data_IF_857093936528
#
_entry.id   IF_857093936528
#
_cell.length_a   1.000
_cell.length_b   1.000
_cell.length_c   1.000
_cell.angle_alpha   90.00
_cell.angle_beta   90.00
_cell.angle_gamma   90.00
#
_symmetry.space_group_name_H-M   'P 1'
#
loop_
_entity.id
_entity.type
_entity.pdbx_description
1 polymer ?
#
# COMPACT_ATOMS: atom_id res chain seq x y z
N UNK A 1 -52.34 34.60 29.16
CA UNK A 1 -52.85 35.37 28.10
C UNK A 1 -52.33 35.42 26.86
N UNK A 2 -53.56 34.70 26.46
CA UNK A 2 -54.82 35.48 25.16
C UNK A 2 -54.19 36.60 24.65
N UNK A 3 -54.07 36.43 23.05
CA UNK A 3 -54.74 36.77 22.12
C UNK A 3 -55.09 36.47 20.80
N UNK A 4 -55.70 35.44 20.38
CA UNK A 4 -56.65 35.22 18.79
C UNK A 4 -56.97 36.83 17.84
N UNK A 5 -56.64 36.45 16.74
CA UNK A 5 -57.93 36.90 15.71
C UNK A 5 -57.06 36.67 14.32
N UNK A 6 -57.92 35.89 13.67
CA UNK A 6 -59.01 35.62 13.13
C UNK A 6 -58.89 36.30 12.04
N UNK A 7 -59.07 36.00 10.70
CA UNK A 7 -59.55 35.72 9.49
C UNK A 7 -59.48 37.26 8.66
N UNK A 8 -59.59 36.86 7.47
CA UNK A 8 -60.78 37.05 6.04
C UNK A 8 -60.29 36.40 4.79
N UNK A 9 -61.70 35.60 4.34
CA UNK A 9 -61.21 34.68 2.89
C UNK A 9 -62.39 36.29 2.30
N UNK A 10 -61.94 36.09 1.10
CA UNK A 10 -62.67 37.10 -0.10
C UNK A 10 -62.86 36.07 -1.64
N UNK A 11 -63.37 35.38 -1.69
CA UNK A 11 -63.46 34.69 -3.17
C UNK A 11 -63.82 35.77 -3.74
N UNK A 12 -63.60 35.63 -5.32
CA UNK A 12 -64.00 36.16 -6.53
C UNK A 12 -63.86 35.06 -7.62
N UNK A 13 -65.14 35.05 -7.95
CA UNK A 13 -65.72 34.19 -9.29
C UNK A 13 -65.46 35.08 -10.25
N UNK A 14 -64.84 34.50 -11.63
CA UNK A 14 -65.16 35.36 -12.62
C UNK A 14 -64.49 34.13 -13.54
N UNK A 15 -66.04 34.03 -14.48
CA UNK A 15 -66.37 33.02 -15.38
C UNK A 15 -65.85 34.02 -16.97
N UNK A 16 -64.82 33.15 -17.49
CA UNK A 16 -64.64 33.57 -18.65
C UNK A 16 -64.06 32.88 -19.71
N UNK A 17 -64.67 32.64 -20.88
CA UNK A 17 -64.75 31.47 -21.90
C UNK A 17 -63.58 31.97 -22.70
N UNK A 18 -62.55 31.58 -23.12
CA UNK A 18 -61.75 31.73 -23.82
C UNK A 18 -61.38 30.36 -25.02
N UNK A 19 -61.31 30.30 -26.17
CA UNK A 19 -61.08 29.82 -27.23
C UNK A 19 -59.70 29.01 -27.17
N UNK A 20 -59.14 27.78 -27.49
CA UNK A 20 -57.70 27.80 -27.43
C UNK A 20 -56.99 27.57 -28.92
N UNK A 21 -56.14 28.24 -29.10
CA UNK A 21 -55.25 27.55 -30.57
C UNK A 21 -54.50 26.26 -30.20
N UNK A 22 -54.86 25.85 -31.44
CA UNK A 22 -53.95 24.78 -31.69
C UNK A 22 -52.55 25.33 -32.05
N UNK A 23 -51.81 24.50 -31.44
CA UNK A 23 -50.13 24.44 -31.09
C UNK A 23 -49.48 23.51 -31.88
N UNK A 24 -48.53 23.42 -32.61
CA UNK A 24 -48.19 22.36 -33.77
C UNK A 24 -47.49 21.18 -33.02
N UNK A 25 -47.64 20.50 -33.08
CA UNK A 25 -46.83 18.92 -32.62
C UNK A 25 -45.27 19.29 -32.78
N UNK A 26 -44.21 19.41 -31.82
CA UNK A 26 -43.39 19.49 -31.62
C UNK A 26 -42.93 18.05 -31.70
N UNK A 27 -41.73 17.18 -32.79
CA UNK A 27 -41.26 16.18 -32.58
C UNK A 27 -41.11 15.58 -31.47
N UNK A 28 -40.82 14.28 -31.02
CA UNK A 28 -40.31 13.59 -29.63
C UNK A 28 -38.87 14.42 -29.70
N UNK A 29 -38.70 14.97 -28.82
CA UNK A 29 -37.40 15.13 -28.18
C UNK A 29 -36.88 13.85 -27.66
N UNK A 30 -35.93 13.25 -28.09
CA UNK A 30 -35.10 12.07 -27.95
C UNK A 30 -34.55 12.91 -26.58
N UNK A 31 -35.29 12.34 -25.15
CA UNK A 31 -34.57 12.47 -23.86
C UNK A 31 -33.69 11.48 -23.76
N UNK A 32 -32.65 11.43 -24.45
CA UNK A 32 -31.31 10.58 -24.30
C UNK A 32 -30.87 11.05 -22.22
N UNK A 33 -31.80 10.90 -21.92
CA UNK A 33 -31.85 10.21 -20.27
C UNK A 33 -30.51 8.89 -20.35
N UNK A 34 -29.11 9.40 -20.61
CA UNK A 34 -28.41 8.62 -20.16
C UNK A 34 -28.34 8.45 -18.73
N UNK A 35 -29.54 7.23 -18.35
CA UNK A 35 -28.97 6.85 -16.73
C UNK A 35 -27.45 6.22 -16.77
N UNK A 36 -26.47 6.78 -16.40
CA UNK A 36 -25.37 6.37 -15.81
C UNK A 36 -25.66 5.47 -15.40
N UNK A 37 -25.04 4.09 -15.93
CA UNK A 37 -25.52 2.86 -15.60
C UNK A 37 -24.15 2.94 -13.94
N UNK A 38 -24.77 2.71 -13.04
CA UNK A 38 -24.07 2.91 -11.88
C UNK A 38 -22.66 1.61 -12.32
N UNK A 39 -21.69 2.91 -12.48
CA UNK A 39 -20.16 2.53 -12.89
C UNK A 39 -20.12 1.33 -12.00
N UNK A 40 -19.95 -0.01 -12.06
CA UNK A 40 -19.55 -1.09 -10.96
C UNK A 40 -18.37 -1.12 -10.68
N UNK A 41 -17.73 0.00 -10.57
CA UNK A 41 -16.02 0.81 -10.77
C UNK A 41 -15.65 1.66 -9.15
N UNK A 42 -14.64 0.35 -8.54
CA UNK A 42 -14.38 0.87 -7.32
C UNK A 42 -14.09 2.41 -7.26
N UNK A 43 -13.25 3.05 -7.96
CA UNK A 43 -13.12 4.66 -7.71
C UNK A 43 -14.06 5.52 -8.00
N UNK A 44 -15.09 5.25 -8.49
CA UNK A 44 -16.61 5.68 -8.32
C UNK A 44 -17.02 6.01 -6.89
N UNK A 45 -16.95 4.86 -6.46
CA UNK A 45 -17.75 4.63 -5.14
C UNK A 45 -16.52 4.94 -4.03
N UNK A 46 -15.32 5.26 -4.58
CA UNK A 46 -14.30 5.83 -3.13
C UNK A 46 -14.59 7.17 -2.95
N UNK A 47 -15.27 7.85 -4.47
CA UNK A 47 -14.92 9.47 -5.13
C UNK A 47 -16.73 9.37 -4.50
N UNK A 48 -17.59 8.64 -4.29
CA UNK A 48 -18.61 9.03 -3.77
C UNK A 48 -19.36 9.81 -2.32
N UNK A 49 -17.95 8.26 -1.59
CA UNK A 49 -17.79 8.18 -0.43
C UNK A 49 -16.69 9.03 0.40
N UNK A 50 -15.95 9.69 -0.51
CA UNK A 50 -15.25 10.99 0.05
C UNK A 50 -13.95 10.39 0.90
N UNK A 51 -13.84 8.91 0.88
CA UNK A 51 -13.20 7.98 1.57
C UNK A 51 -12.15 6.94 1.12
N UNK A 52 -10.98 6.87 0.78
CA UNK A 52 -10.00 5.44 0.87
C UNK A 52 -9.77 4.67 1.56
N UNK A 53 -10.14 3.23 1.69
CA UNK A 53 -9.26 2.57 3.09
C UNK A 53 -8.11 1.95 2.24
N UNK A 54 -6.90 2.18 3.32
CA UNK A 54 -5.50 1.46 2.48
C UNK A 54 -5.77 0.86 3.96
N UNK A 55 -4.96 -0.41 3.39
CA UNK A 55 -3.49 -1.07 4.49
C UNK A 55 -2.63 -0.83 4.08
N UNK A 56 -2.07 -0.85 5.71
CA UNK A 56 -1.26 -0.41 6.08
C UNK A 56 -0.10 -1.47 7.33
N UNK A 57 0.89 -1.19 7.77
CA UNK A 57 1.27 -2.30 8.73
C UNK A 57 1.78 -1.51 10.17
N UNK A 58 1.16 -1.23 11.20
CA UNK A 58 1.29 -0.61 12.31
C UNK A 58 2.82 -0.51 12.91
N UNK A 59 3.33 -1.92 12.76
CA UNK A 59 4.65 -2.16 13.14
C UNK A 59 5.78 -2.39 12.19
N UNK A 60 6.10 -1.40 10.77
CA UNK A 60 7.31 -1.57 9.84
C UNK A 60 7.73 -0.42 9.62
N UNK A 61 8.50 0.16 10.61
CA UNK A 61 9.22 1.06 11.40
C UNK A 61 10.15 1.38 9.41
N UNK A 62 10.80 2.02 8.83
CA UNK A 62 10.13 3.73 8.98
C UNK A 62 9.61 3.94 7.85
N UNK A 63 9.15 2.91 7.40
CA UNK A 63 7.94 2.40 6.47
C UNK A 63 6.60 3.04 6.99
N UNK A 64 6.15 2.05 8.20
CA UNK A 64 4.61 2.71 8.67
C UNK A 64 4.82 1.90 9.84
N UNK A 65 3.99 2.95 10.55
CA UNK A 65 4.42 2.54 11.82
C UNK A 65 3.24 3.45 12.91
N UNK A 66 3.17 2.96 14.12
CA UNK A 66 2.11 4.25 15.22
C UNK A 66 3.42 4.89 15.90
N UNK A 67 3.41 5.90 15.57
CA UNK A 67 4.11 6.90 17.26
C UNK A 67 3.58 6.51 18.24
N UNK A 68 4.45 7.27 19.35
CA UNK A 68 3.94 7.47 20.74
C UNK A 68 2.48 8.06 20.93
N UNK A 69 1.46 8.78 20.18
CA UNK A 69 0.24 9.28 20.52
C UNK A 69 -0.24 8.28 19.19
N UNK A 70 -0.37 7.66 18.90
CA UNK A 70 -0.92 6.41 18.30
C UNK A 70 -1.61 7.01 16.97
N UNK A 71 -0.84 7.61 16.36
CA UNK A 71 -0.83 7.87 14.52
C UNK A 71 -0.28 7.38 14.26
N UNK A 72 -0.40 6.91 12.62
CA UNK A 72 0.03 6.42 11.34
C UNK A 72 1.15 7.35 11.01
N UNK A 73 2.44 6.82 11.20
CA UNK A 73 3.46 7.65 10.34
C UNK A 73 4.36 7.02 9.78
N UNK A 74 5.35 7.27 8.58
CA UNK A 74 6.20 6.75 8.01
C UNK A 74 6.14 6.88 6.51
N UNK A 75 7.30 5.97 5.92
CA UNK A 75 7.51 6.72 4.39
C UNK A 75 5.91 6.25 3.42
N UNK A 76 5.82 5.10 3.78
CA UNK A 76 4.57 4.46 2.90
C UNK A 76 2.91 4.98 3.42
N UNK A 77 3.06 5.68 4.80
CA UNK A 77 1.70 6.41 5.28
C UNK A 77 1.99 7.93 4.58
N UNK A 78 2.80 8.60 4.66
CA UNK A 78 2.59 9.89 3.35
C UNK A 78 2.58 9.90 1.99
N UNK A 79 3.28 8.30 1.66
CA UNK A 79 2.87 8.33 0.26
C UNK A 79 1.38 7.91 0.50
N UNK A 80 0.35 7.34 1.09
CA UNK A 80 -0.94 6.87 1.12
C UNK A 80 -1.65 8.15 1.12
N UNK A 81 -1.38 9.07 2.32
CA UNK A 81 -1.69 10.29 2.21
C UNK A 81 -1.60 11.54 1.09
N UNK A 82 -0.27 11.46 0.64
CA UNK A 82 -0.43 12.16 -0.69
C UNK A 82 -1.49 11.61 -1.97
N UNK A 83 -1.45 10.18 -2.35
CA UNK A 83 -2.13 9.59 -3.10
C UNK A 83 -3.77 10.17 -2.64
N UNK A 84 -3.88 9.74 -1.56
CA UNK A 84 -5.34 10.28 -1.26
C UNK A 84 -5.58 11.61 -1.33
N UNK A 85 -4.74 12.84 -1.23
CA UNK A 85 -4.88 14.19 -1.24
C UNK A 85 -5.08 14.44 -2.59
N UNK A 86 -4.09 14.10 -3.86
CA UNK A 86 -4.21 13.97 -4.73
C UNK A 86 -5.78 13.64 -5.73
N UNK A 87 -6.05 12.56 -4.66
CA UNK A 87 -7.88 11.93 -5.02
C UNK A 87 -8.62 12.74 -5.11
N UNK A 88 -8.28 13.70 -4.05
CA UNK A 88 -8.82 14.46 -3.27
C UNK A 88 -10.12 14.06 -2.67
N UNK A 89 -9.69 12.66 -1.78
CA UNK A 89 -10.48 11.80 -0.84
C UNK A 89 -10.00 11.89 0.82
N UNK A 90 -10.65 11.59 1.45
CA UNK A 90 -9.84 11.49 3.14
C UNK A 90 -9.11 9.67 3.22
N UNK A 91 -7.77 9.67 4.12
CA UNK A 91 -7.58 8.19 4.03
C UNK A 91 -8.16 7.68 5.14
N UNK A 92 -8.26 6.15 5.01
CA UNK A 92 -8.62 5.51 6.64
C UNK A 92 -8.03 4.69 6.47
N UNK A 93 -6.71 4.57 7.30
CA UNK A 93 -5.82 2.84 7.62
C UNK A 93 -6.82 2.13 8.29
N UNK A 94 -6.00 0.73 7.70
CA UNK A 94 -6.88 -0.30 7.86
C UNK A 94 -5.44 -1.43 8.42
N UNK A 95 -5.16 -2.46 8.92
CA UNK A 95 -4.08 -2.99 9.17
C UNK A 95 -4.50 -4.87 10.01
N UNK A 96 -5.14 -5.37 8.76
CA UNK A 96 -4.90 -6.81 8.41
C UNK A 96 -3.55 -7.14 8.07
N UNK A 97 -3.37 -8.55 8.62
CA UNK A 97 -2.10 -9.17 9.12
C UNK A 97 -1.49 -9.44 7.43
N UNK A 98 0.07 -8.81 7.34
CA UNK A 98 0.36 -9.31 6.05
C UNK A 98 -0.08 -10.11 5.33
N UNK A 99 0.15 -11.94 5.41
CA UNK A 99 -0.38 -12.68 4.80
C UNK A 99 -1.59 -12.54 4.55
N UNK A 100 -2.64 -11.80 4.69
CA UNK A 100 -3.94 -11.21 4.56
C UNK A 100 -3.91 -10.64 3.44
N UNK A 101 -3.15 -9.89 3.35
CA UNK A 101 -3.34 -8.83 2.32
C UNK A 101 -2.37 -9.52 1.16
N UNK A 102 -0.83 -10.02 1.18
CA UNK A 102 -0.72 -10.82 0.25
C UNK A 102 -1.08 -12.03 -0.23
N UNK A 103 -2.12 -12.54 0.43
CA UNK A 103 -3.31 -13.85 -0.58
C UNK A 103 -4.17 -13.08 -1.07
N UNK A 104 -4.50 -11.96 -1.23
CA UNK A 104 -5.48 -11.67 -1.66
C UNK A 104 -6.97 -11.51 -1.34
N UNK A 105 -8.39 -11.46 -2.27
CA UNK A 105 -9.65 -12.10 -1.64
C UNK A 105 -9.70 -11.49 -0.10
N UNK A 106 -9.92 -10.00 -0.48
CA UNK A 106 -10.23 -8.86 0.68
C UNK A 106 -11.08 -8.89 1.13
N UNK A 107 -12.04 -9.34 0.10
CA UNK A 107 -13.92 -9.01 0.44
C UNK A 107 -14.16 -7.77 0.98
N UNK A 108 -13.42 -6.90 -0.04
CA UNK A 108 -14.19 -5.45 -0.05
C UNK A 108 -13.97 -4.62 1.44
N UNK A 109 -13.03 -4.76 2.94
CA UNK A 109 -12.63 -4.96 3.96
C UNK A 109 -11.76 -3.43 3.67
N UNK A 110 -10.55 -3.39 2.38
CA UNK A 110 -10.38 -2.06 2.07
C UNK A 110 -9.53 -1.78 0.37
N UNK A 111 -9.25 -0.75 0.09
CA UNK A 111 -9.55 -0.67 -1.39
C UNK A 111 -8.35 -0.63 -2.11
N UNK A 112 -7.27 -0.21 -1.38
CA UNK A 112 -5.25 -0.39 -1.64
C UNK A 112 -4.54 -0.79 -0.49
N UNK A 113 -3.56 -1.71 -0.95
CA UNK A 113 -2.26 -1.51 0.05
C UNK A 113 -1.05 -0.65 -0.19
N UNK A 114 -0.41 -0.07 0.25
CA UNK A 114 0.52 0.82 0.32
C UNK A 114 0.94 0.26 1.82
N UNK A 115 1.69 -0.69 1.91
CA UNK A 115 2.81 -1.74 2.47
C UNK A 115 4.22 -1.74 2.14
N UNK A 116 4.83 -1.18 1.32
CA UNK A 116 6.28 -1.95 0.60
C UNK A 116 5.93 -3.21 -0.36
N UNK A 117 5.02 -2.99 -0.87
CA UNK A 117 4.73 -4.70 -1.66
C UNK A 117 5.59 -5.03 -2.77
N UNK A 118 6.44 -5.77 -2.70
CA UNK A 118 6.93 -5.81 -3.95
C UNK A 118 6.32 -6.62 -5.19
N UNK A 119 6.59 -6.25 -6.20
CA UNK A 119 5.87 -6.48 -7.40
C UNK A 119 6.20 -8.48 -7.71
N UNK A 120 5.57 -9.17 -7.43
CA UNK A 120 6.12 -10.67 -7.84
C UNK A 120 5.25 -11.33 -9.10
N UNK A 121 5.68 -12.43 -9.36
CA UNK A 121 5.10 -13.48 -10.19
C UNK A 121 3.85 -13.69 -9.47
N UNK A 122 4.20 -14.56 -8.33
CA UNK A 122 3.04 -15.11 -7.33
C UNK A 122 1.78 -14.18 -7.50
N UNK A 123 2.51 -13.13 -6.79
CA UNK A 123 1.24 -11.52 -5.99
C UNK A 123 0.86 -10.91 -7.22
N UNK A 124 1.28 -10.78 -8.25
CA UNK A 124 0.78 -10.88 -9.81
C UNK A 124 -0.21 -11.74 -10.26
N UNK A 125 -0.71 -13.37 -10.05
CA UNK A 125 -1.52 -14.00 -10.58
C UNK A 125 -3.29 -13.55 -9.57
N UNK A 126 -2.91 -12.87 -8.36
CA UNK A 126 -4.03 -12.40 -7.51
C UNK A 126 -3.99 -10.42 -7.10
N UNK A 127 -3.19 -10.41 -6.90
CA UNK A 127 -3.52 -8.25 -7.50
C UNK A 127 -2.83 -8.36 -8.26
N UNK A 128 -3.47 -6.95 -8.68
CA UNK A 128 -2.76 -5.66 -9.49
C UNK A 128 -2.09 -4.82 -8.77
N UNK A 129 -0.88 -4.16 -9.62
CA UNK A 129 -0.23 -3.07 -8.89
C UNK A 129 0.04 -1.77 -9.76
N UNK A 130 0.10 -0.41 -9.16
CA UNK A 130 0.57 0.37 -9.62
C UNK A 130 2.05 0.48 -10.53
N UNK A 131 1.95 1.36 -11.83
CA UNK A 131 2.97 1.22 -12.16
C UNK A 131 3.26 2.80 -12.64
N UNK A 132 4.20 3.39 -12.65
CA UNK A 132 5.79 2.96 -12.01
C UNK A 132 5.75 2.25 -10.41
N UNK A 133 6.73 1.36 -9.98
CA UNK A 133 6.62 1.35 -8.47
C UNK A 133 7.32 3.03 -7.77
N UNK A 134 6.71 2.87 -6.56
CA UNK A 134 6.79 4.24 -5.54
C UNK A 134 7.93 4.25 -5.19
N UNK A 135 9.05 3.30 -4.56
CA UNK A 135 10.36 3.26 -4.38
C UNK A 135 10.80 1.76 -4.42
N UNK A 136 12.36 1.65 -4.17
CA UNK A 136 13.23 0.91 -4.28
C UNK A 136 13.92 0.38 -3.24
N UNK A 137 14.20 -0.65 -2.69
CA UNK A 137 14.51 -1.23 -1.95
C UNK A 137 15.40 -2.10 -2.09
N UNK A 138 17.15 -2.14 -1.38
CA UNK A 138 17.49 -3.87 -1.04
C UNK A 138 17.32 -4.72 -0.18
N UNK A 139 17.35 -6.04 -0.12
CA UNK A 139 16.83 -6.71 0.83
C UNK A 139 18.62 -7.18 1.25
N UNK A 140 18.75 -6.87 2.66
CA UNK A 140 19.93 -6.62 3.64
C UNK A 140 19.92 -8.14 4.61
N UNK A 141 20.83 -8.78 5.11
CA UNK A 141 20.94 -9.32 6.04
C UNK A 141 21.82 -8.55 6.96
N UNK A 142 21.53 -9.07 8.43
CA UNK A 142 21.76 -8.13 9.80
C UNK A 142 21.95 -9.70 10.66
N UNK A 143 22.67 -9.41 11.28
CA UNK A 143 23.18 -10.50 12.46
C UNK A 143 23.21 -9.82 13.82
N UNK A 144 22.72 -10.66 14.78
CA UNK A 144 23.03 -10.27 16.03
C UNK A 144 24.25 -10.34 16.72
N UNK A 145 24.49 -9.37 17.37
CA UNK A 145 25.85 -9.04 17.71
C UNK A 145 26.19 -10.07 18.68
N UNK A 146 27.84 -10.67 18.31
CA UNK A 146 28.34 -11.79 19.27
C UNK A 146 27.34 -12.99 18.96
N UNK A 147 26.67 -13.41 17.71
CA UNK A 147 26.05 -14.54 17.04
C UNK A 147 27.37 -15.11 16.54
N UNK A 148 29.16 -14.54 15.83
CA UNK A 148 29.81 -15.27 14.85
C UNK A 148 29.34 -15.56 13.83
N UNK A 149 28.51 -14.56 12.97
CA UNK A 149 27.99 -14.43 11.72
C UNK A 149 28.49 -13.17 11.22
N UNK A 150 29.51 -12.98 10.60
CA UNK A 150 30.47 -11.59 10.06
C UNK A 150 30.15 -11.66 7.91
N UNK A 151 30.04 -12.67 7.45
CA UNK A 151 30.05 -13.08 6.07
C UNK A 151 28.65 -13.74 5.67
N UNK A 152 28.67 -13.79 4.69
CA UNK A 152 27.65 -14.52 3.89
C UNK A 152 27.61 -15.67 3.79
N UNK A 153 28.98 -16.58 3.79
CA UNK A 153 29.06 -17.87 4.19
C UNK A 153 28.49 -18.42 6.10
N UNK A 154 28.91 -17.12 6.83
CA UNK A 154 28.79 -18.26 8.11
C UNK A 154 27.18 -18.07 8.38
N UNK A 155 25.99 -17.51 7.19
CA UNK A 155 24.58 -17.88 7.00
C UNK A 155 24.49 -19.53 6.74
N UNK A 156 25.47 -19.88 6.47
CA UNK A 156 24.94 -21.87 5.74
C UNK A 156 24.56 -22.25 7.29
N UNK A 157 23.52 -22.76 7.38
CA UNK A 157 23.27 -23.77 8.54
C UNK A 157 22.76 -22.84 9.99
N UNK A 158 22.82 -21.32 9.36
CA UNK A 158 22.42 -20.52 10.61
C UNK A 158 20.62 -20.54 10.94
N UNK A 159 20.11 -19.92 11.40
CA UNK A 159 18.15 -19.66 11.98
C UNK A 159 18.44 -18.04 11.72
N UNK A 160 17.83 -18.04 10.80
CA UNK A 160 17.39 -16.93 10.08
C UNK A 160 15.79 -16.13 10.22
N UNK A 161 15.89 -15.49 11.09
CA UNK A 161 14.04 -14.42 11.10
C UNK A 161 14.13 -13.45 10.07
N UNK A 162 12.66 -13.98 9.56
CA UNK A 162 11.94 -13.29 8.51
C UNK A 162 10.56 -12.98 8.88
N UNK A 163 9.78 -11.76 8.17
CA UNK A 163 8.24 -11.85 8.36
C UNK A 163 8.11 -13.23 7.50
N UNK A 164 6.61 -13.79 7.59
CA UNK A 164 6.16 -14.42 6.93
C UNK A 164 5.31 -13.88 5.48
N UNK A 165 5.49 -14.87 4.49
CA UNK A 165 4.79 -14.34 3.33
C UNK A 165 5.40 -13.45 2.55
N UNK A 166 6.71 -12.90 3.23
CA UNK A 166 8.10 -11.90 2.17
C UNK A 166 8.80 -12.44 1.30
N UNK A 167 9.46 -11.53 0.62
CA UNK A 167 9.62 -11.82 -0.48
C UNK A 167 11.40 -12.46 0.20
N UNK A 168 11.83 -12.27 1.41
CA UNK A 168 12.79 -12.59 2.11
C UNK A 168 12.49 -14.27 2.71
N UNK A 169 11.84 -14.62 2.76
CA UNK A 169 11.03 -16.06 2.97
C UNK A 169 11.24 -16.53 2.05
N UNK A 170 10.84 -16.13 0.76
CA UNK A 170 10.18 -17.02 -0.96
C UNK A 170 11.71 -16.94 -1.29
N UNK A 171 12.72 -16.04 -0.99
CA UNK A 171 13.97 -16.08 -1.61
C UNK A 171 15.12 -16.97 -0.85
N UNK A 172 14.46 -16.90 0.27
CA UNK A 172 15.11 -18.45 1.42
C UNK A 172 15.09 -19.72 1.23
N UNK A 173 13.50 -19.64 0.84
CA UNK A 173 12.93 -21.12 0.53
C UNK A 173 13.45 -21.97 -1.14
N UNK A 174 14.04 -20.56 -1.85
CA UNK A 174 14.64 -20.79 -2.82
C UNK A 174 13.49 -21.00 -4.12
N UNK A 175 12.06 -19.80 -3.97
CA UNK A 175 11.44 -19.89 -4.50
C UNK A 175 11.15 -18.45 -5.86
N UNK A 176 12.18 -18.85 -6.52
CA UNK A 176 13.13 -18.04 -7.79
C UNK A 176 12.04 -17.82 -8.93
N UNK A 177 10.92 -18.80 -8.93
CA UNK A 177 9.92 -18.74 -10.05
C UNK A 177 8.72 -17.75 -9.77
N UNK A 178 8.37 -17.78 -8.11
CA UNK A 178 7.33 -17.00 -7.29
C UNK A 178 7.85 -15.69 -7.20
N UNK A 179 9.15 -15.42 -6.88
CA UNK A 179 9.55 -14.10 -7.00
C UNK A 179 9.55 -13.28 -8.41
N UNK A 180 9.95 -13.93 -9.52
CA UNK A 180 9.68 -13.17 -10.77
C UNK A 180 10.34 -12.44 -10.72
N UNK A 181 11.34 -11.73 -9.94
CA UNK A 181 12.40 -10.49 -10.18
C UNK A 181 13.48 -10.40 -11.40
N UNK A 182 13.28 -9.69 -12.09
CA UNK A 182 14.64 -9.46 -12.82
C UNK A 182 15.95 -10.07 -12.53
N UNK A 183 16.40 -10.45 -13.46
CA UNK A 183 18.06 -11.44 -12.78
C UNK A 183 18.69 -10.13 -12.98
N UNK A 184 18.19 -8.79 -13.23
CA UNK A 184 19.68 -7.81 -12.64
C UNK A 184 19.51 -7.05 -11.28
N UNK A 185 18.22 -7.51 -10.67
CA UNK A 185 17.81 -7.44 -9.64
C UNK A 185 18.35 -8.31 -8.42
N UNK A 186 19.25 -9.61 -8.62
CA UNK A 186 19.98 -10.45 -7.51
C UNK A 186 20.89 -10.00 -7.52
N UNK A 187 22.01 -9.62 -6.30
CA UNK A 187 22.91 -9.47 -6.44
C UNK A 187 24.18 -10.26 -5.61
N UNK A 188 23.00 -11.49 -5.50
CA UNK A 188 23.64 -12.51 -4.86
C UNK A 188 23.16 -13.72 -5.44
N UNK A 189 23.24 -14.72 -6.12
CA UNK A 189 22.92 -16.17 -7.01
C UNK A 189 22.59 -16.90 -6.36
N UNK A 190 22.50 -17.25 -4.74
CA UNK A 190 21.50 -18.51 -4.60
C UNK A 190 21.18 -17.87 -2.84
N UNK A 191 20.09 -18.39 -2.15
CA UNK A 191 20.42 -17.82 -0.96
C UNK A 191 21.75 -18.55 -0.20
N UNK A 192 22.01 -18.24 1.29
CA UNK A 192 22.57 -19.82 2.10
C UNK A 192 22.34 -21.09 2.51
N UNK A 193 23.40 -21.74 2.24
CA UNK A 193 22.82 -23.53 2.30
C UNK A 193 21.93 -23.96 3.98
N UNK A 194 21.42 -24.70 3.83
CA UNK A 194 20.82 -25.74 4.38
C UNK A 194 20.74 -24.68 6.18
N UNK A 195 19.79 -23.41 5.75
CA UNK A 195 19.44 -22.20 7.02
C UNK A 195 18.17 -22.93 7.54
N UNK A 196 18.15 -22.41 8.68
CA UNK A 196 16.47 -23.00 9.47
C UNK A 196 16.08 -21.79 9.77
N UNK A 197 15.10 -21.27 8.46
CA UNK A 197 13.67 -20.47 8.61
C UNK A 197 13.32 -20.03 9.70
N UNK A 198 13.22 -18.70 10.59
CA UNK A 198 12.56 -18.19 11.32
C UNK A 198 11.19 -17.57 11.12
N UNK A 199 10.20 -17.94 10.72
CA UNK A 199 9.17 -17.32 10.42
C UNK A 199 8.24 -16.25 11.39
N UNK A 200 8.27 -14.99 11.53
CA UNK A 200 7.47 -13.90 12.55
C UNK A 200 6.61 -13.67 12.07
N UNK A 201 5.42 -12.85 12.56
CA UNK A 201 4.11 -12.35 11.74
C UNK A 201 4.54 -10.80 11.16
N UNK A 202 5.84 -10.40 11.05
CA UNK A 202 6.03 -9.19 10.83
C UNK A 202 7.25 -9.21 10.74
N UNK A 203 8.37 -8.41 10.01
CA UNK A 203 9.67 -8.38 9.73
C UNK A 203 10.22 -7.43 10.83
N UNK A 204 9.79 -6.47 11.27
CA UNK A 204 10.17 -5.33 12.72
C UNK A 204 10.20 -6.84 14.10
N UNK A 205 9.60 -7.59 14.18
CA UNK A 205 9.38 -8.83 14.99
C UNK A 205 10.57 -9.55 15.23
N UNK A 206 11.18 -9.54 14.39
CA UNK A 206 12.44 -10.17 14.73
C UNK A 206 13.46 -9.00 15.30
N UNK A 207 13.85 -7.80 14.56
CA UNK A 207 14.17 -6.63 15.52
C UNK A 207 13.73 -6.43 16.74
N UNK A 208 12.43 -6.36 17.25
CA UNK A 208 12.18 -6.99 18.84
C UNK A 208 12.20 -7.59 19.32
N UNK A 209 11.78 -9.01 18.98
CA UNK A 209 12.56 -10.12 19.54
C UNK A 209 14.26 -9.70 20.25
N UNK A 210 15.36 -9.18 19.57
CA UNK A 210 16.56 -8.86 19.59
C UNK A 210 16.45 -7.74 20.57
N UNK A 211 15.81 -6.91 20.60
CA UNK A 211 14.91 -5.69 21.68
C UNK A 211 14.93 -6.16 23.26
N UNK A 212 14.19 -7.24 23.02
CA UNK A 212 13.70 -7.92 24.26
C UNK A 212 14.73 -9.45 24.82
N UNK A 213 16.02 -9.57 23.82
CA UNK A 213 17.04 -10.18 24.53
C UNK A 213 16.68 -11.53 24.17
N UNK A 214 15.98 -11.80 23.24
CA UNK A 214 15.56 -13.01 22.71
C UNK A 214 16.09 -13.30 21.74
N UNK A 215 16.83 -14.99 21.81
CA UNK A 215 17.74 -15.16 20.67
C UNK A 215 18.04 -16.47 20.12
N UNK A 216 16.62 -16.68 19.29
CA UNK A 216 16.28 -17.73 19.32
C UNK A 216 16.92 -17.75 17.35
N UNK A 217 17.34 -17.16 16.97
CA UNK A 217 17.69 -17.07 15.85
C UNK A 217 19.50 -16.45 15.70
N UNK A 218 20.29 -16.03 14.91
CA UNK A 218 21.48 -15.46 14.99
C UNK A 218 21.55 -14.52 13.61
N UNK A 219 20.59 -14.33 12.62
CA UNK A 219 20.44 -13.07 11.81
C UNK A 219 19.12 -12.74 11.32
N UNK A 220 18.77 -12.30 10.52
CA UNK A 220 17.77 -12.28 9.86
C UNK A 220 17.43 -11.38 8.63
N UNK A 221 16.89 -11.38 7.45
CA UNK A 221 16.73 -10.62 6.57
C UNK A 221 15.56 -9.83 6.19
N UNK A 222 15.64 -8.99 5.80
CA UNK A 222 14.71 -7.50 5.56
C UNK A 222 15.43 -6.47 4.53
N UNK A 223 14.27 -5.38 4.64
CA UNK A 223 14.54 -3.94 3.85
C UNK A 223 15.65 -3.44 4.26
N UNK A 224 17.01 -3.29 3.73
CA UNK A 224 18.11 -2.47 4.35
C UNK A 224 17.10 -1.14 5.10
N UNK A 225 16.36 -0.51 4.67
CA UNK A 225 16.24 0.97 5.41
C UNK A 225 15.69 0.28 7.03
N UNK A 226 14.82 -1.06 7.02
CA UNK A 226 14.53 -1.61 8.28
C UNK A 226 15.89 -1.41 9.18
N UNK A 227 17.04 -2.14 8.57
CA UNK A 227 18.08 -2.63 9.24
C UNK A 227 19.20 -1.49 9.69
N UNK A 228 18.93 0.28 8.75
CA UNK A 228 19.58 1.27 8.69
C UNK A 228 18.67 1.56 9.99
N UNK A 229 17.72 1.51 10.14
CA UNK A 229 16.57 2.07 11.65
C UNK A 229 17.01 1.67 12.66
N UNK A 230 17.22 0.34 12.74
CA UNK A 230 17.61 -0.71 13.97
C UNK A 230 19.04 -0.07 14.16
N UNK A 231 19.90 -0.41 13.44
CA UNK A 231 21.36 0.40 13.77
C UNK A 231 21.74 1.56 14.31
N UNK A 232 20.88 2.60 13.51
CA UNK A 232 20.59 3.82 14.19
C UNK A 232 20.24 4.17 15.64
N UNK A 233 19.05 3.24 16.00
CA UNK A 233 18.48 2.96 17.31
C UNK A 233 19.45 2.75 18.25
N UNK A 234 20.67 2.09 18.14
CA UNK A 234 21.39 1.34 18.96
C UNK A 234 21.08 -0.42 19.39
N UNK A 235 20.13 -1.08 18.28
CA UNK A 235 20.26 -2.49 18.09
C UNK A 235 21.39 -3.18 18.30
N UNK A 236 21.71 -4.14 18.98
CA UNK A 236 22.69 -5.17 19.25
C UNK A 236 22.79 -5.77 17.54
N UNK A 237 23.05 -5.34 16.66
CA UNK A 237 23.07 -5.73 15.16
C UNK A 237 23.93 -5.03 14.38
N UNK A 238 24.39 -6.04 13.75
CA UNK A 238 25.51 -5.52 12.34
C UNK A 238 25.21 -5.90 11.13
N UNK A 239 25.32 -5.22 9.74
CA UNK A 239 25.05 -5.93 8.13
C UNK A 239 26.17 -6.91 8.05
N UNK A 240 25.33 -7.92 7.64
CA UNK A 240 26.26 -9.11 7.18
C UNK A 240 26.30 -9.30 5.57
N UNK A 241 27.46 -8.86 4.73
CA UNK A 241 28.10 -8.60 3.74
C UNK A 241 27.37 -7.32 2.87
N UNK A 242 27.20 -7.82 1.45
CA UNK A 242 26.33 -6.58 0.96
C UNK A 242 25.30 -7.09 0.63
N UNK A 243 23.94 -6.09 -0.03
CA UNK A 243 22.62 -6.67 -0.32
C UNK A 243 22.15 -7.69 -1.08
N UNK A 244 21.48 -8.84 -0.99
CA UNK A 244 21.17 -9.76 -1.76
C UNK A 244 20.12 -9.93 -2.61
N UNK A 245 19.49 -8.94 -3.14
CA UNK A 245 18.65 -8.59 -4.05
C UNK A 245 18.41 -7.03 -3.97
N UNK A 246 17.27 -6.62 -5.37
CA UNK A 246 16.76 -5.39 -4.91
C UNK A 246 15.23 -5.40 -5.17
N UNK A 247 14.15 -4.75 -4.75
CA UNK A 247 12.76 -4.97 -4.43
C UNK A 247 12.47 -3.63 -5.32
N UNK A 248 11.15 -3.71 -6.40
CA UNK A 248 10.60 -2.65 -6.83
C UNK A 248 8.78 -2.82 -5.97
N UNK A 249 8.70 -1.94 -5.33
CA UNK A 249 7.56 -1.52 -4.20
C UNK A 249 6.40 -0.81 -4.36
N UNK A 250 5.34 -1.36 -4.49
CA UNK A 250 3.95 -0.50 -5.48
C UNK A 250 2.61 -0.98 -4.74
N UNK A 251 1.88 0.20 -4.97
CA UNK A 251 0.62 -0.09 -4.06
C UNK A 251 0.10 -0.93 -4.80
N UNK A 252 -0.85 -1.94 -4.15
CA UNK A 252 -1.12 -2.91 -4.33
C UNK A 252 -2.90 -3.39 -4.78
N UNK A 253 -3.68 -3.95 -5.31
CA UNK A 253 -4.84 -3.86 -5.09
C UNK A 253 -6.15 -5.19 -5.79
N UNK A 254 -6.53 -5.69 -5.05
CA UNK A 254 -7.48 -7.45 -4.84
C UNK A 254 -8.20 -7.32 -6.28
N UNK A 255 -7.76 -8.64 -7.26
CA UNK A 255 -8.09 -8.42 -8.63
C UNK A 255 -9.46 -9.13 -8.41
N UNK A 256 -9.85 -9.85 -6.93
CA UNK A 256 -11.11 -10.17 -6.65
C UNK A 256 -12.33 -9.73 -6.01
N UNK A 257 -11.85 -8.24 -6.23
CA UNK A 257 -13.18 -7.31 -5.44
C UNK A 257 -14.23 -7.34 -6.35
N UNK A 258 -15.06 -6.89 -5.42
CA UNK A 258 -16.56 -6.76 -6.30
C UNK A 258 -17.10 -5.64 -7.27
N UNK A 259 -15.91 -4.87 -7.38
CA UNK A 259 -15.80 -3.67 -8.20
C UNK A 259 -14.47 -3.86 -9.10
N UNK A 260 -15.45 -3.39 -10.14
CA UNK A 260 -14.09 -3.04 -11.17
C UNK A 260 -12.47 -2.46 -10.92
N UNK A 261 -11.58 -2.50 -10.27
CA UNK A 261 -10.53 -2.13 -10.26
C UNK A 261 -9.63 -1.08 -10.83
N UNK A 262 -9.80 -1.26 -12.35
CA UNK A 262 -8.84 -1.02 -13.58
C UNK A 262 -8.61 0.73 -13.11
N UNK A 263 -9.77 1.22 -13.32
CA UNK A 263 -9.73 2.87 -13.24
C UNK A 263 -9.11 3.35 -12.07
N UNK A 264 -9.33 2.72 -10.74
CA UNK A 264 -8.24 3.06 -9.37
C UNK A 264 -6.76 2.66 -9.86
N UNK A 265 -6.53 1.40 -10.69
CA UNK A 265 -5.12 1.42 -10.83
C UNK A 265 -4.43 2.42 -11.64
N UNK A 266 -5.57 2.63 -12.46
CA UNK A 266 -5.01 3.33 -13.63
C UNK A 266 -4.51 4.72 -12.99
N UNK A 267 -5.89 5.28 -12.35
CA UNK A 267 -5.63 6.52 -11.49
C UNK A 267 -4.46 6.48 -10.34
N UNK A 268 -4.13 6.21 -9.65
CA UNK A 268 -3.36 5.74 -8.84
C UNK A 268 -1.82 5.65 -9.10
N UNK A 269 -1.87 5.05 -10.81
CA UNK A 269 -0.56 4.86 -11.67
C UNK A 269 0.00 6.10 -11.85
N UNK A 270 -0.91 7.39 -12.43
CA UNK A 270 -0.82 8.34 -12.75
C UNK A 270 -0.22 9.79 -11.62
N UNK A 271 -0.67 9.32 -10.70
CA UNK A 271 -0.75 10.38 -9.46
C UNK A 271 0.85 9.77 -8.69
N UNK A 272 1.38 8.40 -8.68
CA UNK A 272 2.09 7.88 -8.61
C UNK A 272 3.68 8.13 -9.41
N UNK A 273 2.96 8.45 -11.03
CA UNK A 273 4.20 8.94 -12.19
C UNK A 273 4.21 10.55 -11.82
N UNK A 274 2.90 11.34 -11.44
CA UNK A 274 3.09 12.88 -11.21
C UNK A 274 4.21 12.91 -9.75
N UNK A 275 3.80 11.94 -9.11
CA UNK A 275 5.31 12.25 -7.82
C UNK A 275 6.25 11.74 -7.60
N UNK A 276 6.47 11.48 -8.84
CA UNK A 276 7.73 11.14 -9.40
C UNK A 276 8.58 12.24 -10.25
N UNK A 277 8.05 12.79 -11.09
CA UNK A 277 7.97 13.71 -11.50
C UNK A 277 7.91 15.24 -11.07
N UNK A 278 7.51 15.55 -9.97
CA UNK A 278 6.93 16.20 -8.77
C UNK A 278 8.12 16.77 -7.60
N UNK A 279 8.83 15.59 -7.76
CA UNK A 279 9.54 15.35 -6.67
C UNK A 279 9.22 14.86 -5.30
N UNK A 280 8.21 14.73 -5.41
CA UNK A 280 7.36 14.81 -4.06
C UNK A 280 7.94 13.11 -3.51
N UNK A 281 8.10 12.32 -4.11
CA UNK A 281 8.32 10.38 -3.96
C UNK A 281 9.96 10.83 -3.11
N UNK A 282 11.11 11.76 -4.32
CA UNK A 282 12.47 11.80 -3.38
C UNK A 282 12.34 12.61 -2.41
N UNK A 283 11.57 14.07 -1.54
CA UNK A 283 11.59 14.41 -1.14
C UNK A 283 10.97 13.51 0.26
N UNK A 284 10.09 12.47 0.32
CA UNK A 284 9.57 11.38 1.36
C UNK A 284 10.66 11.07 1.39
N UNK A 285 11.36 10.22 0.28
CA UNK A 285 12.45 9.46 0.65
C UNK A 285 13.60 9.81 1.28
N UNK A 286 13.89 10.80 0.90
CA UNK A 286 15.27 11.51 1.78
C UNK A 286 14.75 12.27 2.98
N UNK A 287 13.40 12.74 3.40
CA UNK A 287 12.78 12.73 4.92
C UNK A 287 12.48 11.62 5.67
N UNK A 288 12.82 10.25 5.37
CA UNK A 288 12.19 8.99 6.21
C UNK A 288 13.52 8.07 6.00
N UNK A 289 14.45 8.22 4.77
CA UNK A 289 15.36 6.76 4.55
C UNK A 289 17.36 7.91 4.61
N UNK A 290 16.86 9.38 4.41
CA UNK A 290 18.08 10.29 4.53
C UNK A 290 18.80 9.82 2.93
N UNK A 291 18.11 9.07 1.94
CA UNK A 291 18.49 8.71 0.63
C UNK A 291 17.76 8.68 -0.23
N UNK A 292 17.22 8.95 -1.68
CA UNK A 292 16.26 8.92 -2.88
C UNK A 292 16.27 7.06 -3.35
N UNK A 293 15.52 6.56 -2.41
CA UNK A 293 15.49 5.49 -3.37
C UNK A 293 13.82 5.30 -3.82
N UNK A 294 13.85 6.16 -4.59
CA UNK A 294 12.65 6.44 -6.06
C UNK A 294 13.33 5.89 -7.47
N UNK A 295 14.67 6.01 -7.71
CA UNK A 295 14.93 5.49 -9.16
C UNK A 295 15.01 3.86 -8.84
N UNK A 296 14.93 3.74 -9.57
CA UNK A 296 15.38 1.94 -10.21
C UNK A 296 16.53 1.75 -10.59
N UNK A 297 17.37 0.83 -9.48
CA UNK A 297 18.36 0.80 -9.15
C UNK A 297 19.26 -0.23 -10.25
N UNK A 298 18.20 -0.35 -11.15
CA UNK A 298 18.73 -1.66 -12.27
C UNK A 298 19.24 -1.19 -13.64
N UNK A 299 18.75 0.24 -13.65
CA UNK A 299 18.82 1.13 -15.10
C UNK A 299 20.20 1.90 -15.11
#
# INVERSE_FOLDING_TARGET
MKRLLSILLVAVLCSGACVAPVAPQGAPADDDGGASAAVNDLLGEIMARGTIRISTDPNYAPQSFLDESGNFVGFDVDVAKEISQRLGVEVEFVTPDWDLITAGNWGDQWDMSVGSMTITTARQKILAFASPPYYYTPAQFAAVEGSGIETLEDLNGATICVGVSTTYESWLMGDMEGLGLPAASFYVDSPPADVNILPLTVDNDCVQQIQAGRQEFQAFLTSNTVVEAAIAEGIAIHRVGKPVFSENLAAAFDKSASKDIASLVEKVSEIIGAMHDDGTLSSLSMAWFGEDLTSDPTK
#
